data_IF_945946787465
#
_entry.id   IF_945946787465
#
_cell.length_a   1.000
_cell.length_b   1.000
_cell.length_c   1.000
_cell.angle_alpha   90.00
_cell.angle_beta   90.00
_cell.angle_gamma   90.00
#
_symmetry.space_group_name_H-M   'P 1'
#
loop_
_entity.id
_entity.type
_entity.pdbx_description
1 polymer ?
#
# COMPACT_ATOMS: atom_id res chain seq x y z
N UNK A 1 17.25 -19.99 -4.34
CA UNK A 1 17.67 -18.65 -3.90
C UNK A 1 18.24 -18.28 -2.61
N UNK A 2 19.43 -17.98 -2.86
CA UNK A 2 19.88 -17.85 -1.67
C UNK A 2 19.54 -16.48 -0.64
N UNK A 3 19.73 -16.89 0.94
CA UNK A 3 19.63 -16.27 2.09
C UNK A 3 20.15 -14.82 1.83
N UNK A 4 21.11 -14.22 1.12
CA UNK A 4 20.50 -13.06 0.90
C UNK A 4 19.93 -11.80 -0.16
N UNK A 5 19.21 -12.65 -0.91
CA UNK A 5 18.26 -12.38 -1.39
C UNK A 5 17.09 -11.95 -0.87
N UNK A 6 16.64 -12.88 0.23
CA UNK A 6 15.55 -12.21 1.49
C UNK A 6 16.45 -11.42 2.44
N UNK A 7 16.98 -11.36 2.86
CA UNK A 7 17.73 -9.48 3.84
C UNK A 7 17.59 -8.74 2.89
N UNK A 8 18.02 -8.33 1.50
CA UNK A 8 17.62 -6.80 1.18
C UNK A 8 16.30 -6.88 0.91
N UNK A 9 15.03 -7.44 1.01
CA UNK A 9 13.74 -7.77 1.12
C UNK A 9 12.88 -7.31 2.40
N UNK A 10 13.72 -7.70 3.04
CA UNK A 10 13.88 -7.25 4.96
C UNK A 10 14.26 -6.06 5.05
N UNK A 11 15.04 -5.45 4.79
CA UNK A 11 16.47 -4.41 4.84
C UNK A 11 15.13 -2.65 4.59
N UNK A 12 14.16 -2.86 3.40
CA UNK A 12 13.64 -2.00 3.29
C UNK A 12 13.00 -1.55 3.64
N UNK A 13 12.03 -2.71 4.70
CA UNK A 13 10.90 -2.29 5.94
C UNK A 13 11.38 -1.56 7.38
N UNK A 14 12.67 -1.19 7.43
CA UNK A 14 13.05 -0.79 8.36
C UNK A 14 13.15 0.97 8.13
N UNK A 15 13.60 0.82 7.21
CA UNK A 15 14.05 2.25 6.15
C UNK A 15 12.67 3.67 6.26
N UNK A 16 11.62 2.26 5.84
CA UNK A 16 10.22 3.35 5.26
C UNK A 16 8.97 3.46 6.67
N UNK A 17 9.26 2.47 7.80
CA UNK A 17 8.82 2.43 8.62
C UNK A 17 9.14 3.27 9.88
N UNK A 18 10.98 3.01 9.78
CA UNK A 18 11.45 4.46 10.10
C UNK A 18 11.37 6.08 9.70
N UNK A 19 11.11 5.96 8.40
CA UNK A 19 10.62 7.32 8.14
C UNK A 19 9.06 7.59 8.62
N UNK A 20 8.12 6.52 8.62
CA UNK A 20 7.05 6.82 9.74
C UNK A 20 7.26 7.25 10.52
N UNK A 21 8.11 6.74 11.88
CA UNK A 21 8.74 6.94 13.05
C UNK A 21 8.82 8.11 13.21
N UNK A 22 10.31 8.20 12.26
CA UNK A 22 11.27 9.72 12.77
C UNK A 22 10.32 10.77 11.92
N UNK A 23 9.39 10.85 11.13
CA UNK A 23 8.22 12.41 11.41
C UNK A 23 7.13 12.23 12.75
N UNK A 24 7.09 11.21 13.14
CA UNK A 24 6.79 11.32 14.40
C UNK A 24 7.12 11.94 15.56
N UNK A 25 8.20 11.10 15.76
CA UNK A 25 9.31 12.01 16.48
C UNK A 25 9.67 13.54 16.30
N UNK A 26 9.29 14.00 15.34
CA UNK A 26 9.60 15.69 15.98
C UNK A 26 8.26 16.18 15.83
N UNK A 27 7.36 15.59 15.50
CA UNK A 27 5.54 16.11 16.27
C UNK A 27 4.82 15.97 17.69
N UNK A 28 5.71 14.97 18.39
CA UNK A 28 5.63 14.97 19.69
C UNK A 28 5.61 15.95 20.79
N UNK A 29 6.54 16.93 20.58
CA UNK A 29 6.72 17.74 21.63
C UNK A 29 5.60 18.53 21.91
N UNK A 30 4.47 18.95 21.67
CA UNK A 30 2.85 19.66 21.61
C UNK A 30 2.10 18.21 22.39
N UNK A 31 2.13 17.96 24.12
CA UNK A 31 0.82 17.80 24.76
C UNK A 31 -0.29 18.44 25.02
N UNK A 32 -1.49 17.55 24.50
CA UNK A 32 -2.89 17.53 26.24
C UNK A 32 -3.76 16.56 25.25
N UNK A 33 -4.48 16.36 25.77
CA UNK A 33 -5.05 14.78 26.03
C UNK A 33 -6.66 14.58 25.16
N UNK A 34 -6.95 14.12 24.49
CA UNK A 34 -8.26 13.93 23.69
C UNK A 34 -8.53 14.25 22.73
N UNK A 35 -8.40 16.19 22.28
CA UNK A 35 -8.57 16.88 21.42
C UNK A 35 -7.25 16.63 20.49
N UNK A 36 -5.85 16.46 20.91
CA UNK A 36 -5.05 16.02 20.28
C UNK A 36 -5.24 14.22 19.97
N UNK A 37 -5.53 13.80 20.84
CA UNK A 37 -5.83 12.35 20.04
C UNK A 37 -6.51 12.10 18.74
N UNK A 38 -7.66 12.70 18.64
CA UNK A 38 -8.01 12.97 17.15
C UNK A 38 -7.43 13.61 16.26
N UNK A 39 -6.28 14.96 16.59
CA UNK A 39 -5.83 15.82 15.71
C UNK A 39 -5.07 14.53 15.17
N UNK A 40 -4.13 14.19 15.93
CA UNK A 40 -2.76 13.31 15.37
C UNK A 40 -3.47 11.97 14.48
N UNK A 41 -4.71 11.29 15.36
CA UNK A 41 -4.99 10.39 14.43
C UNK A 41 -5.63 10.85 12.42
N UNK A 42 -5.77 11.97 12.53
CA UNK A 42 -6.02 12.66 11.95
C UNK A 42 -5.24 13.06 10.96
N UNK A 43 -4.18 13.97 11.88
CA UNK A 43 -2.84 14.24 11.05
C UNK A 43 -2.03 12.96 10.59
N UNK A 44 -2.18 12.12 11.45
CA UNK A 44 -1.66 10.42 10.53
C UNK A 44 -2.20 10.10 9.48
N UNK A 45 -3.46 9.70 9.39
CA UNK A 45 -4.22 9.91 7.75
C UNK A 45 -3.70 10.78 6.83
N UNK A 46 -3.81 12.08 7.24
CA UNK A 46 -3.07 13.29 6.03
C UNK A 46 -2.47 12.66 5.71
N UNK A 47 -0.89 12.31 6.58
CA UNK A 47 0.77 12.61 6.28
C UNK A 47 0.62 11.41 5.45
N UNK A 48 -0.73 9.60 5.75
CA UNK A 48 -0.08 9.35 4.21
C UNK A 48 -0.64 9.50 3.13
N UNK A 49 -2.01 11.06 2.90
CA UNK A 49 -2.37 11.42 1.66
C UNK A 49 -0.91 12.05 0.83
N UNK A 50 -0.41 12.64 1.62
CA UNK A 50 1.05 13.66 1.37
C UNK A 50 2.03 12.60 1.05
N UNK A 51 2.43 11.57 1.72
CA UNK A 51 3.61 10.86 1.04
C UNK A 51 3.04 10.20 -0.15
N UNK A 52 1.73 9.90 -0.42
CA UNK A 52 0.58 8.84 -1.13
C UNK A 52 0.97 10.05 -2.80
N UNK A 53 1.15 11.41 -2.13
CA UNK A 53 1.04 12.30 -3.52
C UNK A 53 2.70 12.88 -3.40
N UNK A 54 3.14 12.36 -2.98
CA UNK A 54 5.10 13.12 -3.30
C UNK A 54 6.03 12.31 -3.89
N UNK A 55 6.91 13.00 -4.27
CA UNK A 55 7.29 12.62 -5.16
C UNK A 55 8.19 11.47 -5.32
N UNK A 56 8.26 10.10 -4.28
CA UNK A 56 8.44 9.29 -4.06
C UNK A 56 7.42 8.07 -4.77
N UNK A 57 6.03 8.60 -4.30
CA UNK A 57 5.12 7.54 -4.43
C UNK A 57 4.52 7.51 -6.04
N UNK A 58 4.58 9.34 -6.99
CA UNK A 58 3.75 9.59 -7.68
C UNK A 58 4.21 8.80 -8.99
N UNK A 59 5.59 8.66 -8.83
CA UNK A 59 6.12 8.04 -10.16
C UNK A 59 5.45 6.65 -10.28
N UNK A 60 5.84 5.77 -8.74
CA UNK A 60 5.47 4.40 -8.54
C UNK A 60 3.66 4.46 -8.88
N UNK A 61 2.78 5.40 -8.33
CA UNK A 61 1.51 4.91 -9.28
C UNK A 61 0.87 5.43 -10.89
N UNK A 62 1.95 6.14 -11.26
CA UNK A 62 1.43 6.66 -12.71
C UNK A 62 1.91 5.53 -13.39
N UNK A 63 2.96 4.54 -12.64
CA UNK A 63 3.48 3.37 -13.78
C UNK A 63 2.46 2.39 -13.43
N UNK A 64 2.11 2.23 -11.92
CA UNK A 64 1.25 1.18 -11.88
C UNK A 64 -0.07 1.26 -12.11
N UNK A 65 -0.74 2.77 -12.56
CA UNK A 65 -1.62 2.93 -13.35
C UNK A 65 -1.98 2.80 -14.68
N UNK A 66 -0.88 3.16 -15.65
CA UNK A 66 -0.58 2.93 -16.84
C UNK A 66 -0.08 1.32 -17.09
N UNK A 67 -0.06 0.36 -16.02
CA UNK A 67 0.18 -0.92 -16.39
C UNK A 67 -1.63 -0.88 -16.32
N UNK A 68 -2.29 -0.85 -15.49
CA UNK A 68 -3.76 -1.36 -14.70
C UNK A 68 -4.43 -1.13 -15.82
N UNK A 69 -4.32 -0.21 -16.72
CA UNK A 69 -5.43 0.61 -17.39
C UNK A 69 -4.36 0.44 -18.72
N UNK A 70 -3.39 0.05 -19.40
CA UNK A 70 -3.02 -0.36 -20.51
C UNK A 70 -3.53 -0.22 -21.81
N UNK A 71 -3.49 0.15 -22.97
CA UNK A 71 -4.71 -0.58 -23.66
C UNK A 71 -4.17 -1.65 -25.13
N UNK A 72 -3.10 -1.77 -25.32
CA UNK A 72 -2.32 -1.82 -26.75
C UNK A 72 -0.86 -2.77 -25.99
N UNK A 73 0.08 -2.51 -25.29
CA UNK A 73 1.52 -2.31 -24.87
C UNK A 73 1.40 -2.64 -23.60
N UNK A 74 0.94 -3.06 -22.93
CA UNK A 74 0.86 -3.43 -21.41
C UNK A 74 2.50 -4.42 -20.71
N UNK A 75 2.80 -4.93 -21.92
CA UNK A 75 4.72 -5.39 -21.39
C UNK A 75 5.35 -4.30 -21.27
N UNK A 76 5.72 -3.37 -22.11
CA UNK A 76 6.09 -2.69 -22.22
C UNK A 76 5.76 -1.09 -20.47
N UNK A 77 4.87 -1.52 -20.44
CA UNK A 77 4.57 -0.54 -19.26
C UNK A 77 4.70 -1.77 -18.08
N UNK A 78 4.83 -2.80 -18.09
CA UNK A 78 5.22 -3.65 -16.95
C UNK A 78 6.25 -3.15 -15.57
N UNK A 79 5.43 -2.50 -14.61
CA UNK A 79 6.26 -2.52 -13.24
C UNK A 79 7.23 -3.79 -12.83
N UNK A 80 8.40 -3.32 -12.23
CA UNK A 80 8.65 -4.36 -11.53
C UNK A 80 8.47 -5.32 -10.42
N UNK A 81 8.34 -6.30 -10.45
CA UNK A 81 8.15 -6.75 -9.04
C UNK A 81 8.15 -5.93 -7.73
N UNK A 82 9.45 -5.37 -7.29
CA UNK A 82 9.63 -4.58 -6.18
C UNK A 82 8.80 -3.19 -6.50
N UNK A 83 8.41 -2.76 -7.38
CA UNK A 83 7.51 -1.57 -7.99
C UNK A 83 5.98 -1.86 -7.37
N UNK A 84 5.11 -3.28 -8.05
CA UNK A 84 4.34 -3.47 -7.24
C UNK A 84 3.93 -4.12 -5.66
N UNK A 85 5.17 -4.42 -5.25
CA UNK A 85 5.41 -4.60 -3.61
C UNK A 85 4.96 -3.47 -2.98
N UNK A 86 6.26 -2.12 -3.75
CA UNK A 86 5.84 -1.40 -2.29
C UNK A 86 4.58 -0.66 -2.52
N UNK A 87 4.11 -0.74 -3.77
CA UNK A 87 2.55 0.07 -4.16
C UNK A 87 1.47 -0.92 -3.25
N UNK A 88 1.92 -1.83 -3.11
CA UNK A 88 0.57 -2.59 -2.51
C UNK A 88 0.86 -2.81 -1.01
N UNK A 89 2.16 -2.74 -0.42
CA UNK A 89 2.61 -2.48 0.93
C UNK A 89 2.40 -1.21 1.49
N UNK A 90 2.29 0.03 0.61
CA UNK A 90 1.62 1.15 1.01
C UNK A 90 0.24 0.99 1.68
N UNK A 91 -0.68 -0.10 0.89
CA UNK A 91 -2.11 0.14 1.51
C UNK A 91 -2.17 -0.98 2.71
N UNK A 92 -1.15 -1.70 2.83
CA UNK A 92 -0.99 -2.53 4.24
C UNK A 92 -0.89 -2.01 5.40
N UNK A 93 0.40 -0.63 4.96
CA UNK A 93 0.90 0.24 6.47
C UNK A 93 -0.29 1.18 6.78
N UNK A 94 -1.38 1.58 5.54
CA UNK A 94 -2.37 2.65 5.64
C UNK A 94 -3.53 1.55 6.32
N UNK A 95 -3.91 0.22 5.72
CA UNK A 95 -4.66 -0.39 6.47
C UNK A 95 -4.20 -0.78 8.15
N UNK A 96 -2.60 -1.05 8.10
CA UNK A 96 -2.70 -1.76 9.61
C UNK A 96 -2.83 -0.02 10.55
N UNK A 97 -2.85 0.45 10.41
CA UNK A 97 -3.00 2.11 10.85
C UNK A 97 -4.36 3.04 11.22
N UNK A 98 -5.36 1.90 10.16
CA UNK A 98 -6.96 2.27 10.52
C UNK A 98 -7.10 1.32 11.54
N UNK A 99 -6.34 -0.28 11.13
CA UNK A 99 -7.12 -1.30 12.11
C UNK A 99 -6.50 -1.47 13.90
N UNK A 100 -5.45 -0.87 14.01
CA UNK A 100 -5.06 -0.31 15.21
C UNK A 100 -4.86 1.47 15.61
N UNK A 101 -6.29 2.24 15.11
CA UNK A 101 -6.51 2.98 15.90
C UNK A 101 -5.36 4.07 15.74
N UNK A 102 -4.44 3.97 15.41
CA UNK A 102 -3.35 4.97 14.81
C UNK A 102 -3.42 6.34 13.65
N UNK A 103 -4.68 6.01 12.93
CA UNK A 103 -4.93 6.77 12.16
C UNK A 103 -6.61 7.13 11.94
N UNK A 104 -7.28 8.33 11.14
CA UNK A 104 -8.67 8.15 11.68
C UNK A 104 -8.90 7.45 10.10
N UNK A 105 -9.77 6.46 10.62
CA UNK A 105 -10.22 5.27 9.71
C UNK A 105 -11.28 5.87 8.76
N UNK A 106 -12.16 6.85 8.68
CA UNK A 106 -12.64 7.38 7.20
C UNK A 106 -11.93 8.07 6.66
N UNK A 107 -10.84 8.99 6.83
CA UNK A 107 -10.08 9.22 6.03
C UNK A 107 -9.23 8.66 5.07
N UNK A 108 -8.40 7.16 5.97
CA UNK A 108 -8.07 6.41 5.16
C UNK A 108 -9.16 5.44 4.42
N UNK A 109 -10.37 5.55 4.40
CA UNK A 109 -11.36 4.64 3.61
C UNK A 109 -11.72 5.56 2.37
N UNK A 110 -12.16 6.80 2.86
CA UNK A 110 -12.79 8.01 1.84
C UNK A 110 -11.59 7.82 0.71
N UNK A 111 -10.33 7.99 1.59
CA UNK A 111 -9.14 8.67 0.25
C UNK A 111 -8.10 7.46 -0.30
N UNK A 112 -8.33 6.50 0.08
CA UNK A 112 -7.13 5.00 -0.31
C UNK A 112 -8.51 4.08 -1.11
N UNK A 113 -9.69 4.19 -0.11
CA UNK A 113 -11.14 2.98 -1.04
C UNK A 113 -11.09 3.29 -2.55
N UNK A 114 -11.26 4.32 -2.66
CA UNK A 114 -11.37 4.07 -4.39
C UNK A 114 -10.26 3.24 -5.18
N UNK A 115 -9.07 3.82 -4.61
CA UNK A 115 -7.89 3.76 -5.57
C UNK A 115 -7.78 1.81 -5.54
N UNK A 116 -7.97 1.28 -4.18
CA UNK A 116 -7.65 -0.46 -3.48
C UNK A 116 -8.83 -0.62 -4.76
N UNK A 117 -10.32 0.04 -4.64
CA UNK A 117 -11.34 -0.83 -5.28
C UNK A 117 -10.89 -1.02 -6.69
N UNK A 118 -10.44 0.22 -7.67
CA UNK A 118 -10.22 -0.01 -8.84
C UNK A 118 -8.69 -0.94 -9.52
N UNK A 119 -7.94 -0.88 -8.18
CA UNK A 119 -6.60 -1.52 -8.32
C UNK A 119 -6.47 -3.20 -8.40
N UNK A 120 -7.09 -3.42 -6.84
CA UNK A 120 -7.13 -4.50 -6.72
C UNK A 120 -7.21 -5.76 -7.34
N UNK A 121 -8.80 -5.55 -8.20
CA UNK A 121 -9.17 -6.91 -9.23
C UNK A 121 -7.85 -6.85 -10.38
N UNK A 122 -6.81 -6.16 -10.11
CA UNK A 122 -6.05 -6.19 -11.83
C UNK A 122 -4.40 -6.36 -10.94
N UNK A 123 -4.18 -6.38 -9.97
CA UNK A 123 -3.41 -6.54 -9.27
C UNK A 123 -3.35 -8.05 -8.16
N UNK A 124 -4.35 -8.93 -7.88
CA UNK A 124 -5.34 -9.71 -7.41
C UNK A 124 -4.38 -11.12 -7.55
N UNK A 125 -4.13 -11.17 -9.14
CA UNK A 125 -3.49 -12.68 -9.35
C UNK A 125 -2.31 -12.27 -9.23
N UNK A 126 -1.31 -11.58 -8.97
CA UNK A 126 0.21 -10.97 -8.19
C UNK A 126 0.44 -11.45 -7.05
N UNK A 127 -0.56 -10.45 -6.30
CA UNK A 127 -0.75 -10.66 -4.96
C UNK A 127 -1.33 -12.01 -4.62
N UNK A 128 -2.12 -12.82 -5.04
CA UNK A 128 -2.13 -14.61 -4.70
C UNK A 128 -1.23 -14.95 -4.82
N UNK A 129 -0.02 -15.03 -5.89
CA UNK A 129 0.90 -15.83 -6.32
C UNK A 129 1.63 -15.32 -5.01
N UNK A 130 1.58 -14.36 -4.50
CA UNK A 130 2.82 -13.86 -3.46
C UNK A 130 2.51 -14.43 -1.90
N UNK A 131 0.90 -14.80 -1.80
CA UNK A 131 0.91 -15.13 -0.47
C UNK A 131 0.71 -17.13 -0.68
N UNK A 132 0.40 -17.71 -2.09
CA UNK A 132 1.09 -19.21 -1.90
C UNK A 132 2.47 -19.10 -1.31
N UNK A 133 3.40 -17.92 -1.66
CA UNK A 133 4.72 -18.34 -1.31
C UNK A 133 4.51 -17.98 0.26
N UNK A 134 4.15 -17.17 0.89
CA UNK A 134 4.06 -17.06 2.06
C UNK A 134 3.36 -17.75 2.98
N UNK A 135 2.32 -18.71 2.79
CA UNK A 135 1.70 -20.08 2.84
C UNK A 135 2.60 -20.86 3.74
N UNK A 136 3.58 -21.22 2.35
CA UNK A 136 4.32 -22.23 2.26
C UNK A 136 5.52 -22.06 3.64
N UNK A 137 5.72 -20.50 3.89
CA UNK A 137 6.44 -20.42 5.00
C UNK A 137 5.58 -20.18 6.62
N UNK A 138 4.53 -20.58 6.37
CA UNK A 138 3.81 -20.18 7.51
C UNK A 138 3.48 -18.46 7.74
N UNK A 139 3.53 -17.70 7.21
CA UNK A 139 3.38 -16.16 7.64
C UNK A 139 1.83 -16.25 7.88
N UNK A 140 1.79 -15.39 9.24
CA UNK A 140 0.35 -15.28 10.08
C UNK A 140 -0.05 -14.08 9.33
N UNK A 141 0.28 -13.24 8.61
CA UNK A 141 -0.46 -12.15 7.99
C UNK A 141 0.00 -11.61 6.23
N UNK A 142 -0.74 -12.57 5.59
CA UNK A 142 -0.96 -12.37 3.87
C UNK A 142 -0.57 -10.82 3.48
N UNK A 143 0.39 -10.88 2.80
CA UNK A 143 0.48 -9.59 1.40
C UNK A 143 -0.34 -9.02 0.83
N UNK A 144 -0.19 -7.98 1.02
CA UNK A 144 -1.34 -6.95 -0.13
C UNK A 144 -3.02 -7.29 0.76
N UNK A 145 -3.10 -7.63 1.89
CA UNK A 145 -4.48 -7.62 2.73
C UNK A 145 -5.36 -6.26 2.77
N UNK A 146 -4.39 -5.11 3.10
CA UNK A 146 -4.65 -3.89 2.81
C UNK A 146 -5.39 -3.20 1.60
N UNK A 147 -4.73 -3.68 0.35
CA UNK A 147 -5.49 -3.30 -0.60
C UNK A 147 -6.80 -3.92 -0.98
N UNK A 148 -6.73 -5.10 -0.47
CA UNK A 148 -7.83 -6.12 -0.74
C UNK A 148 -9.52 -5.84 0.06
N UNK A 149 -8.94 -5.24 1.39
CA UNK A 149 -9.73 -5.07 2.76
C UNK A 149 -10.18 -3.28 2.35
N UNK A 150 -10.00 -2.43 1.88
CA UNK A 150 -9.60 -0.94 1.29
C UNK A 150 -10.53 -0.90 0.59
N UNK A 151 -10.82 -1.78 -0.18
CA UNK A 151 -11.37 -2.17 -1.68
C UNK A 151 -12.83 -1.55 -1.39
N UNK A 152 -13.60 -1.11 -1.70
CA UNK A 152 -14.62 -0.68 -1.31
C UNK A 152 -16.26 -1.63 -1.93
N UNK A 153 -15.52 -2.03 -2.86
CA UNK A 153 -16.28 -3.35 -3.81
C UNK A 153 -15.52 -3.70 -4.52
N UNK A 154 -16.26 -4.99 -4.64
CA UNK A 154 -15.43 -5.73 -6.36
C UNK A 154 -16.11 -5.18 -7.34
N UNK A 155 -14.93 -4.77 -8.24
CA UNK A 155 -15.38 -4.05 -9.32
C UNK A 155 -15.27 -5.15 -10.33
N UNK A 156 -15.01 -6.37 -10.16
CA UNK A 156 -14.14 -7.19 -11.18
C UNK A 156 -13.40 -6.65 -12.11
N UNK A 157 -12.67 -7.85 -12.39
CA UNK A 157 -10.87 -7.60 -13.42
C UNK A 157 -11.48 -6.82 -15.04
N UNK A 158 -12.97 -6.68 -15.51
CA UNK A 158 -13.33 -6.13 -16.92
C UNK A 158 -12.32 -4.97 -17.31
N UNK A 159 -12.11 -4.08 -16.42
CA UNK A 159 -11.13 -2.79 -16.64
C UNK A 159 -9.76 -3.10 -16.34
N UNK A 160 -9.42 -4.22 -16.27
CA UNK A 160 -7.64 -4.54 -15.96
C UNK A 160 -7.37 -4.61 -17.46
N UNK A 161 -6.41 -3.77 -18.13
CA UNK A 161 -6.15 -3.74 -19.53
C UNK A 161 -4.92 -4.87 -18.90
N UNK A 162 -3.77 -5.08 -18.19
CA UNK A 162 -2.68 -5.87 -17.93
C UNK A 162 -3.55 -7.37 -17.65
N UNK A 163 -4.91 -7.73 -17.67
CA UNK A 163 -5.49 -9.11 -17.72
C UNK A 163 -5.73 -9.25 -18.97
N UNK A 164 -6.18 -8.68 -20.10
CA UNK A 164 -6.40 -9.54 -21.18
C UNK A 164 -5.26 -9.30 -22.53
N UNK A 165 -4.84 -10.54 -21.47
CA UNK A 165 -3.57 -10.97 -22.33
C UNK A 165 -4.10 -12.63 -23.42
#
# INVERSE_FOLDING_TARGET
MSAKDISNIGATWIGLAAAMIGGYAAFQEYGESVNKQVDDRSMTAINFVTQFQGAHMMPLREKIYGFIFCQDDCVSKMPTNSEIFAFVEFFDAVKYCADRNLCDAAIVKDVFGPYATWHWPCLKPFVQSVRKGEEALGVSNPYGHGLERLAMKDVGPSHCGNLKS
#
